data_IF_380868882868
#
_entry.id   IF_380868882868
#
_cell.length_a   1.000
_cell.length_b   1.000
_cell.length_c   1.000
_cell.angle_alpha   90.00
_cell.angle_beta   90.00
_cell.angle_gamma   90.00
#
_symmetry.space_group_name_H-M   'P 1'
#
loop_
_entity.id
_entity.type
_entity.pdbx_description
1 polymer ?
#
# COMPACT_ATOMS: atom_id res chain seq x y z
N UNK A 1 62.86 -1.18 -43.98
CA UNK A 1 62.06 -2.66 -44.51
C UNK A 1 61.42 -2.58 -43.07
N UNK A 2 60.46 -1.85 -42.49
CA UNK A 2 59.12 -1.94 -42.33
C UNK A 2 58.05 -2.92 -41.57
N UNK A 3 57.89 -2.80 -40.54
CA UNK A 3 57.15 -2.95 -39.66
C UNK A 3 56.60 -2.39 -38.52
N UNK A 4 55.22 -1.89 -39.21
CA UNK A 4 54.25 -0.82 -38.98
C UNK A 4 53.07 -1.35 -39.90
N UNK A 5 52.54 -3.05 -39.32
CA UNK A 5 50.94 -2.86 -39.41
C UNK A 5 50.48 -3.79 -39.21
N UNK A 6 50.10 -4.26 -37.94
CA UNK A 6 49.09 -4.72 -37.38
C UNK A 6 48.84 -4.62 -35.54
N UNK A 7 48.24 -3.13 -35.00
CA UNK A 7 47.33 -2.52 -34.05
C UNK A 7 45.68 -2.27 -34.07
N UNK A 8 45.61 -2.29 -35.37
CA UNK A 8 44.12 -1.72 -35.44
C UNK A 8 42.70 -2.44 -35.81
N UNK A 9 43.42 -4.08 -35.72
CA UNK A 9 41.84 -4.91 -35.39
C UNK A 9 41.42 -5.73 -34.22
N UNK A 10 42.51 -5.32 -32.94
CA UNK A 10 41.85 -5.57 -32.21
C UNK A 10 41.07 -4.90 -31.36
N UNK A 11 40.88 -3.61 -31.23
CA UNK A 11 39.33 -2.58 -31.02
C UNK A 11 38.69 -2.58 -31.41
N UNK A 12 38.66 -3.05 -32.69
CA UNK A 12 37.19 -2.71 -33.53
C UNK A 12 36.50 -3.95 -33.00
N UNK A 13 37.19 -5.32 -32.93
CA UNK A 13 36.31 -6.53 -32.77
C UNK A 13 35.58 -6.48 -31.32
N UNK A 14 36.65 -5.61 -30.57
CA UNK A 14 36.16 -5.19 -29.35
C UNK A 14 34.73 -4.75 -28.70
N UNK A 15 34.72 -3.58 -29.95
CA UNK A 15 34.00 -2.72 -29.74
C UNK A 15 32.44 -3.56 -30.59
N UNK A 16 32.82 -4.13 -31.47
CA UNK A 16 31.15 -5.03 -31.71
C UNK A 16 30.87 -5.94 -31.21
N UNK A 17 32.10 -6.72 -30.34
CA UNK A 17 31.36 -7.95 -29.35
C UNK A 17 30.70 -6.73 -28.10
N UNK A 18 31.11 -5.86 -27.67
CA UNK A 18 30.00 -5.41 -26.78
C UNK A 18 29.08 -4.59 -27.30
N UNK A 19 29.09 -4.01 -28.05
CA UNK A 19 27.91 -3.77 -29.40
C UNK A 19 26.75 -4.70 -29.18
N UNK A 20 27.28 -5.78 -29.69
CA UNK A 20 25.92 -7.26 -30.08
C UNK A 20 25.89 -7.84 -28.79
N UNK A 21 26.49 -8.00 -27.54
CA UNK A 21 25.86 -8.25 -26.24
C UNK A 21 24.77 -6.80 -25.56
N UNK A 22 25.53 -6.03 -25.68
CA UNK A 22 24.46 -5.15 -25.10
C UNK A 22 23.21 -4.87 -26.14
N UNK A 23 23.23 -5.51 -27.31
CA UNK A 23 21.61 -5.15 -28.22
C UNK A 23 21.19 -6.68 -28.15
N UNK A 24 21.92 -7.80 -27.96
CA UNK A 24 21.37 -9.25 -27.38
C UNK A 24 20.44 -9.21 -25.88
N UNK A 25 21.44 -8.66 -25.19
CA UNK A 25 20.73 -8.05 -23.17
C UNK A 25 19.44 -7.53 -23.53
N UNK A 26 19.35 -6.11 -24.27
CA UNK A 26 18.08 -5.18 -24.43
C UNK A 26 17.47 -6.41 -25.37
N UNK A 27 17.22 -7.27 -26.75
CA UNK A 27 16.46 -8.26 -26.99
C UNK A 27 15.94 -8.55 -26.68
N UNK A 28 16.38 -9.59 -25.31
CA UNK A 28 16.05 -10.62 -24.27
C UNK A 28 15.67 -9.56 -22.95
N UNK A 29 15.88 -8.59 -22.94
CA UNK A 29 15.17 -7.77 -22.04
C UNK A 29 13.83 -6.93 -22.26
N UNK A 30 13.59 -7.24 -24.33
CA UNK A 30 12.76 -6.72 -24.45
C UNK A 30 11.51 -7.67 -24.51
N UNK A 31 12.24 -8.72 -24.79
CA UNK A 31 11.27 -9.96 -25.34
C UNK A 31 10.78 -10.61 -23.58
N UNK A 32 11.49 -10.44 -22.77
CA UNK A 32 10.84 -10.56 -21.47
C UNK A 32 9.88 -9.32 -20.56
N UNK A 33 10.02 -7.93 -21.19
CA UNK A 33 9.29 -6.90 -20.93
C UNK A 33 7.66 -6.91 -21.48
N UNK A 34 8.38 -8.06 -22.62
CA UNK A 34 6.78 -7.81 -23.92
C UNK A 34 5.71 -8.87 -23.53
N UNK A 35 6.12 -9.90 -22.63
CA UNK A 35 5.61 -11.25 -22.47
C UNK A 35 4.79 -10.53 -21.58
N UNK A 36 3.21 -11.20 -22.23
CA UNK A 36 2.13 -11.09 -21.49
C UNK A 36 2.01 -11.74 -20.01
N UNK A 37 1.75 -11.00 -19.38
CA UNK A 37 1.81 -11.62 -17.45
C UNK A 37 0.95 -12.33 -17.60
N UNK A 38 0.63 -14.26 -17.21
CA UNK A 38 -0.34 -14.48 -16.87
C UNK A 38 -0.78 -14.07 -15.44
N UNK A 39 -2.15 -13.76 -15.25
CA UNK A 39 -2.92 -13.94 -14.27
C UNK A 39 -2.86 -14.84 -13.15
N UNK A 40 -2.43 -14.87 -12.19
CA UNK A 40 -2.21 -15.82 -10.93
C UNK A 40 -3.85 -15.68 -10.09
N UNK A 41 -3.99 -16.86 -9.68
CA UNK A 41 -5.65 -16.70 -9.06
C UNK A 41 -4.78 -16.11 -7.31
N UNK A 42 -5.62 -15.23 -6.87
CA UNK A 42 -5.18 -14.17 -5.68
C UNK A 42 -5.54 -15.60 -4.81
N UNK A 43 -5.00 -15.80 -3.83
CA UNK A 43 -5.39 -16.95 -2.54
C UNK A 43 -6.65 -16.47 -1.87
N UNK A 44 -7.43 -17.41 -1.49
CA UNK A 44 -8.93 -17.26 -0.86
C UNK A 44 -8.59 -16.53 0.66
N UNK A 45 -7.09 -16.36 0.86
CA UNK A 45 -7.15 -16.32 2.37
C UNK A 45 -6.72 -14.55 2.41
N UNK A 46 -7.08 -14.01 0.89
CA UNK A 46 -7.19 -12.38 1.07
C UNK A 46 -8.53 -11.94 1.60
N UNK A 47 -9.55 -12.76 1.79
CA UNK A 47 -10.64 -12.34 2.46
C UNK A 47 -10.91 -13.58 3.21
N UNK A 48 -11.85 -13.38 4.62
CA UNK A 48 -12.38 -14.35 5.64
C UNK A 48 -13.69 -14.63 4.58
N UNK A 49 -13.85 -15.53 4.51
CA UNK A 49 -14.75 -16.65 3.98
C UNK A 49 -16.44 -16.38 3.95
N UNK A 50 -16.86 -15.02 4.89
CA UNK A 50 -18.05 -14.56 5.30
C UNK A 50 -18.39 -12.74 4.73
N UNK A 51 -17.36 -12.90 4.42
CA UNK A 51 -16.97 -11.87 3.47
C UNK A 51 -17.61 -11.98 1.52
N UNK A 52 -18.82 -11.01 1.38
CA UNK A 52 -18.66 -11.38 -0.05
C UNK A 52 -17.79 -10.26 -1.22
N UNK A 53 -17.17 -10.79 -1.93
CA UNK A 53 -16.73 -9.90 -2.77
C UNK A 53 -17.48 -9.25 -3.73
N UNK A 54 -17.35 -7.78 -4.01
CA UNK A 54 -18.15 -6.74 -4.76
C UNK A 54 -17.18 -6.06 -5.52
N UNK A 55 -17.48 -5.48 -6.52
CA UNK A 55 -16.70 -4.91 -7.80
C UNK A 55 -17.27 -3.09 -7.65
N UNK A 56 -16.82 -1.99 -7.62
CA UNK A 56 -17.03 -0.73 -8.01
C UNK A 56 -16.16 -0.05 -8.99
N UNK A 57 -17.00 0.51 -10.20
CA UNK A 57 -16.15 0.99 -10.99
C UNK A 57 -15.76 2.14 -10.57
N UNK A 58 -14.67 3.00 -10.92
CA UNK A 58 -14.15 4.58 -10.87
C UNK A 58 -13.50 5.10 -11.84
N UNK A 59 -13.23 6.74 -11.73
CA UNK A 59 -12.70 6.99 -12.74
C UNK A 59 -11.21 6.54 -12.68
N UNK A 60 -10.63 6.21 -11.63
CA UNK A 60 -9.15 5.48 -11.91
C UNK A 60 -8.85 3.60 -12.58
N UNK A 61 -9.83 2.79 -12.13
CA UNK A 61 -10.45 1.50 -12.54
C UNK A 61 -11.73 0.65 -11.56
N UNK A 62 -11.67 -0.24 -11.60
CA UNK A 62 -12.47 -0.88 -10.71
C UNK A 62 -11.95 -1.48 -9.45
N UNK A 63 -12.44 -1.45 -8.54
CA UNK A 63 -12.12 -1.26 -7.10
C UNK A 63 -12.71 -2.75 -6.80
N UNK A 64 -12.49 -3.33 -6.13
CA UNK A 64 -12.79 -4.83 -5.62
C UNK A 64 -12.55 -4.83 -4.08
N UNK A 65 -13.58 -4.84 -3.48
CA UNK A 65 -14.00 -4.83 -2.23
C UNK A 65 -14.82 -6.00 -1.21
N UNK A 66 -14.55 -6.25 0.02
CA UNK A 66 -14.75 -7.19 0.77
C UNK A 66 -15.82 -6.60 1.18
N UNK A 67 -17.39 -7.53 1.59
CA UNK A 67 -18.28 -6.65 2.40
C UNK A 67 -18.85 -7.83 3.62
N UNK A 68 -18.89 -7.35 4.91
CA UNK A 68 -19.91 -8.31 5.31
C UNK A 68 -20.33 -7.00 6.75
N UNK A 69 -21.86 -7.92 7.50
CA UNK A 69 -22.23 -6.89 8.49
C UNK A 69 -23.49 -6.05 7.73
N UNK A 70 -23.99 -4.95 8.67
CA UNK A 70 -24.60 -4.28 8.45
C UNK A 70 -24.67 -3.41 9.51
N UNK A 71 -25.14 -1.78 9.39
CA UNK A 71 -25.36 -0.61 10.02
C UNK A 71 -24.55 0.47 9.59
N UNK A 72 -24.24 0.79 10.37
CA UNK A 72 -22.64 2.22 9.95
C UNK A 72 -21.20 1.39 9.13
N UNK A 73 -21.30 2.67 8.26
CA UNK A 73 -20.13 1.85 7.49
C UNK A 73 -18.42 2.34 8.24
N UNK A 74 -18.12 0.99 8.10
CA UNK A 74 -16.48 0.93 8.91
C UNK A 74 -15.72 0.39 7.86
N UNK A 75 -14.42 1.90 6.79
CA UNK A 75 -13.82 1.27 6.12
C UNK A 75 -12.33 0.66 6.18
N UNK A 76 -11.76 -0.17 5.80
CA UNK A 76 -10.83 -0.64 6.50
C UNK A 76 -9.61 -0.49 5.04
N UNK A 77 -8.86 0.74 4.73
CA UNK A 77 -8.13 1.20 3.88
C UNK A 77 -6.59 0.41 3.87
N UNK A 78 -5.88 -0.36 3.04
CA UNK A 78 -4.76 -1.24 3.68
C UNK A 78 -3.47 0.12 2.83
N UNK A 79 -2.53 -0.28 3.44
CA UNK A 79 -1.06 0.29 3.50
C UNK A 79 -0.86 0.22 1.43
N UNK A 80 -0.52 1.28 1.08
CA UNK A 80 0.74 0.98 -0.67
C UNK A 80 1.90 0.41 -0.48
N UNK A 81 2.22 -0.55 -0.82
CA UNK A 81 3.28 -1.06 -0.89
C UNK A 81 3.77 -2.55 -1.50
N UNK A 82 5.26 -2.89 -1.60
CA UNK A 82 4.70 -4.24 -2.39
C UNK A 82 3.22 -5.55 -2.42
N UNK A 83 3.27 -6.20 -2.84
CA UNK A 83 2.15 -7.03 -2.82
C UNK A 83 0.97 -6.54 -1.62
N UNK A 84 0.40 -5.70 -1.73
CA UNK A 84 -0.07 -4.65 -0.80
C UNK A 84 -1.77 -5.38 -1.09
N UNK A 85 -2.86 -5.38 -0.19
CA UNK A 85 -4.66 -5.82 -0.13
C UNK A 85 -5.17 -5.71 1.34
N UNK A 86 -6.21 -5.72 0.83
CA UNK A 86 -6.66 -6.17 2.07
C UNK A 86 -6.81 -7.13 3.11
N UNK A 87 -6.08 -8.17 3.13
CA UNK A 87 -5.54 -9.22 3.60
C UNK A 87 -4.90 -8.11 5.20
N UNK A 88 -3.78 -7.46 4.68
CA UNK A 88 -3.43 -6.84 6.10
C UNK A 88 -4.46 -6.45 7.07
N UNK A 89 -5.64 -6.60 6.93
CA UNK A 89 -6.52 -6.17 8.08
C UNK A 89 -7.46 -7.06 8.29
N UNK A 90 -7.30 -8.45 7.09
CA UNK A 90 -8.45 -9.90 7.74
C UNK A 90 -8.11 -10.67 8.49
N UNK A 91 -7.40 -10.10 9.63
CA UNK A 91 -7.40 -10.59 11.02
C UNK A 91 -8.11 -9.97 12.07
N UNK A 92 -8.29 -8.67 11.69
CA UNK A 92 -9.08 -7.47 12.36
C UNK A 92 -10.74 -7.00 11.95
N UNK A 93 -10.33 -6.76 10.94
CA UNK A 93 -11.91 -6.78 10.22
C UNK A 93 -13.32 -7.43 10.79
N UNK A 94 -12.92 -8.88 10.90
CA UNK A 94 -13.78 -9.36 10.96
C UNK A 94 -14.41 -9.40 12.40
N UNK A 95 -14.08 -8.83 13.60
CA UNK A 95 -14.54 -8.54 14.10
C UNK A 95 -15.52 -7.28 14.72
N UNK A 96 -15.56 -6.76 13.79
CA UNK A 96 -16.78 -5.65 14.02
C UNK A 96 -17.91 -5.75 12.98
N UNK A 97 -18.20 -7.41 12.39
CA UNK A 97 -19.09 -7.24 11.64
C UNK A 97 -20.42 -7.29 11.85
N UNK A 98 -20.41 -7.68 13.05
CA UNK A 98 -21.84 -7.98 13.84
C UNK A 98 -22.68 -6.33 14.78
N UNK A 99 -21.98 -5.84 14.32
CA UNK A 99 -21.95 -4.17 14.43
C UNK A 99 -21.61 -2.91 14.05
N UNK A 100 -21.69 -3.33 12.34
CA UNK A 100 -21.12 -2.50 11.34
C UNK A 100 -21.02 -3.13 10.23
N UNK A 101 -20.89 -2.28 9.06
CA UNK A 101 -21.46 -2.81 7.42
C UNK A 101 -19.60 -2.41 7.55
N UNK A 102 -19.14 -3.67 7.46
CA UNK A 102 -17.27 -3.28 7.41
C UNK A 102 -17.25 -3.52 6.17
N UNK A 103 -16.44 -3.27 5.49
CA UNK A 103 -15.94 -2.71 3.88
C UNK A 103 -14.49 -2.92 4.18
N UNK A 104 -13.73 -3.56 3.01
CA UNK A 104 -12.07 -3.66 2.67
C UNK A 104 -12.35 -3.68 1.59
N UNK A 105 -12.36 -2.26 1.15
CA UNK A 105 -11.43 -2.21 -0.60
C UNK A 105 -10.25 -2.79 -0.46
N UNK A 106 -9.37 -3.05 -1.96
CA UNK A 106 -8.27 -3.36 -2.54
C UNK A 106 -8.10 -1.78 -3.47
N UNK A 107 -7.10 -1.40 -3.42
CA UNK A 107 -6.47 -0.07 -3.92
C UNK A 107 -6.59 -0.31 -5.24
N UNK A 108 -6.79 0.35 -6.38
CA UNK A 108 -6.49 0.14 -7.46
C UNK A 108 -5.03 0.09 -7.54
N UNK A 109 -4.52 -0.60 -8.52
CA UNK A 109 -3.28 -1.28 -8.47
C UNK A 109 -2.76 -2.40 -7.83
N UNK A 110 -3.57 -2.26 -6.45
CA UNK A 110 -3.04 -3.55 -5.59
C UNK A 110 -4.29 -4.87 -5.46
N UNK A 111 -4.14 -5.92 -4.96
CA UNK A 111 -5.03 -7.29 -4.07
C UNK A 111 -5.64 -7.15 -5.61
N UNK A 112 -6.83 -7.36 -5.63
CA UNK A 112 -7.78 -8.05 -6.71
C UNK A 112 -8.15 -6.98 -7.72
N UNK A 113 -7.75 -5.87 -6.90
CA UNK A 113 -8.38 -4.42 -7.82
C UNK A 113 -7.15 -4.53 -9.57
N UNK A 114 -8.30 -3.72 -10.57
CA UNK A 114 -7.61 -3.40 -11.72
C UNK A 114 -6.55 -3.14 -11.27
N UNK A 115 -5.51 -2.48 -12.73
CA UNK A 115 -3.95 -2.33 -12.60
C UNK A 115 -4.32 -1.59 -13.87
N UNK A 116 -4.62 -0.47 -13.91
CA UNK A 116 -4.45 0.31 -15.01
C UNK A 116 -2.69 0.58 -15.88
N UNK A 117 -2.44 0.95 -16.67
CA UNK A 117 -1.06 1.43 -17.04
C UNK A 117 -1.02 3.11 -17.37
N UNK A 118 -1.34 3.79 -15.88
CA UNK A 118 -1.62 4.65 -16.01
C UNK A 118 0.03 5.33 -14.92
N UNK A 119 0.46 6.94 -14.99
CA UNK A 119 1.16 7.46 -13.98
C UNK A 119 0.38 8.19 -12.48
N UNK A 120 0.12 6.72 -11.55
CA UNK A 120 -0.11 7.13 -10.42
C UNK A 120 0.33 8.31 -9.78
N UNK A 121 -0.76 9.10 -9.05
CA UNK A 121 -0.63 10.27 -8.27
C UNK A 121 -1.34 10.31 -7.17
N UNK A 122 -0.97 11.16 -5.88
CA UNK A 122 -2.01 10.78 -5.04
C UNK A 122 -3.35 11.75 -4.97
N UNK A 123 -3.35 12.65 -5.90
CA UNK A 123 -4.91 13.02 -6.55
C UNK A 123 -5.60 11.97 -6.75
N UNK A 124 -5.50 10.90 -7.92
CA UNK A 124 -5.92 9.58 -8.51
C UNK A 124 -6.54 9.27 -7.72
N UNK A 125 -5.59 8.88 -6.45
CA UNK A 125 -6.01 7.96 -5.62
C UNK A 125 -7.46 8.64 -4.51
N UNK A 126 -7.33 10.13 -4.13
CA UNK A 126 -7.93 10.56 -3.24
C UNK A 126 -9.10 11.15 -3.89
N UNK A 127 -9.17 11.15 -5.31
CA UNK A 127 -10.40 11.02 -5.97
C UNK A 127 -10.92 9.43 -6.56
N UNK A 128 -10.05 8.59 -6.46
CA UNK A 128 -10.90 7.37 -6.64
C UNK A 128 -11.73 6.71 -4.97
N UNK A 129 -10.89 7.20 -3.90
CA UNK A 129 -11.51 7.07 -2.49
C UNK A 129 -13.08 7.24 -2.64
N UNK A 130 -12.91 8.78 -2.81
CA UNK A 130 -14.08 9.61 -3.04
C UNK A 130 -15.06 9.10 -3.91
N UNK A 131 -15.18 8.66 -4.55
CA UNK A 131 -15.95 7.91 -5.97
C UNK A 131 -16.31 6.31 -5.14
N UNK A 132 -15.43 5.89 -4.74
CA UNK A 132 -15.73 4.58 -4.15
C UNK A 132 -16.89 4.89 -2.97
N UNK A 133 -16.33 5.64 -2.04
CA UNK A 133 -17.17 6.13 -1.14
C UNK A 133 -18.55 6.12 -1.49
N UNK A 134 -19.05 7.20 -2.56
CA UNK A 134 -20.52 7.21 -2.74
C UNK A 134 -20.70 6.47 -3.76
N UNK A 135 -20.21 5.56 -4.44
CA UNK A 135 -20.80 4.23 -4.75
C UNK A 135 -20.99 3.02 -4.19
N UNK A 136 -20.47 3.00 -3.19
CA UNK A 136 -21.29 1.82 -1.97
C UNK A 136 -22.28 2.50 -1.19
N UNK A 137 -23.06 3.35 -1.40
CA UNK A 137 -24.08 3.93 -1.38
C UNK A 137 -24.37 3.84 0.74
N UNK A 138 -23.74 4.35 1.59
CA UNK A 138 -23.56 4.51 2.44
C UNK A 138 -24.54 5.18 3.21
N UNK A 139 -25.71 4.81 4.05
CA UNK A 139 -26.46 5.33 4.90
C UNK A 139 -25.83 6.84 5.90
N UNK A 140 -24.86 6.90 6.34
CA UNK A 140 -23.69 8.07 6.66
C UNK A 140 -22.30 8.20 6.48
N UNK A 141 -21.51 9.08 6.63
CA UNK A 141 -20.25 9.06 5.85
C UNK A 141 -19.56 7.93 7.27
N UNK A 142 -18.87 7.16 6.31
CA UNK A 142 -18.30 6.01 7.03
C UNK A 142 -17.03 6.57 8.08
N UNK A 143 -16.77 5.79 8.93
CA UNK A 143 -15.67 5.89 9.47
C UNK A 143 -14.49 5.44 8.90
N UNK A 144 -13.26 5.89 9.05
CA UNK A 144 -11.84 5.09 7.75
C UNK A 144 -11.06 4.96 8.69
N UNK A 145 -10.69 3.40 8.21
CA UNK A 145 -9.33 2.98 9.36
C UNK A 145 -8.35 2.31 8.00
N UNK A 146 -7.07 3.67 8.29
CA UNK A 146 -6.50 3.41 7.33
C UNK A 146 -4.96 3.13 7.41
N UNK A 147 -3.91 2.71 7.19
CA UNK A 147 -2.70 2.60 7.37
C UNK A 147 -1.11 3.14 6.22
N UNK A 148 -0.13 3.44 6.86
CA UNK A 148 0.63 4.10 6.03
C UNK A 148 0.30 5.33 4.94
N UNK A 149 0.63 5.03 3.89
CA UNK A 149 0.63 6.20 2.82
C UNK A 149 -0.96 6.10 2.63
N UNK A 150 -1.59 5.29 2.68
CA UNK A 150 -3.28 5.26 2.50
C UNK A 150 -3.91 5.80 3.31
N UNK A 151 -2.94 6.36 4.70
CA UNK A 151 -3.66 7.07 5.83
C UNK A 151 -3.50 8.63 5.63
N UNK A 152 -2.26 8.96 4.43
CA UNK A 152 -2.08 10.14 4.74
C UNK A 152 -3.24 10.42 3.40
N UNK A 153 -3.41 9.95 2.74
CA UNK A 153 -4.35 9.95 1.28
C UNK A 153 -5.82 10.38 2.20
N UNK A 154 -6.26 9.12 3.01
CA UNK A 154 -7.66 9.14 3.88
C UNK A 154 -7.73 10.95 3.70
N UNK A 155 -6.30 11.46 4.93
CA UNK A 155 -6.64 13.09 5.55
C UNK A 155 -6.65 13.64 4.37
N UNK A 156 -5.99 13.87 3.32
CA UNK A 156 -5.95 14.72 1.90
C UNK A 156 -8.26 14.45 1.58
N UNK A 157 -8.35 13.34 1.51
CA UNK A 157 -9.99 12.96 1.07
C UNK A 157 -10.97 13.86 2.29
N UNK A 158 -10.37 13.54 3.48
CA UNK A 158 -11.40 14.37 4.42
C UNK A 158 -11.38 15.67 4.41
N UNK A 159 -10.38 16.23 3.75
CA UNK A 159 -9.63 17.57 3.83
C UNK A 159 -11.21 17.93 2.82
N UNK A 160 -10.24 17.43 1.79
CA UNK A 160 -11.14 17.70 0.18
C UNK A 160 -12.61 17.57 -0.17
N UNK A 161 -13.41 16.28 1.08
CA UNK A 161 -14.38 15.31 0.74
C UNK A 161 -15.18 15.82 2.15
N UNK A 162 -15.09 17.02 3.08
CA UNK A 162 -15.42 16.18 4.80
C UNK A 162 -16.46 15.51 4.73
N UNK A 163 -17.58 15.68 3.88
CA UNK A 163 -18.76 14.81 3.85
C UNK A 163 -18.43 14.02 4.04
N UNK A 164 -17.77 12.94 3.11
CA UNK A 164 -17.59 11.50 2.83
C UNK A 164 -16.78 11.14 3.98
N UNK A 165 -16.50 11.74 5.19
CA UNK A 165 -15.54 10.63 6.30
C UNK A 165 -15.99 11.27 7.38
N UNK A 166 -16.64 10.54 8.53
CA UNK A 166 -17.00 11.09 9.63
C UNK A 166 -16.17 10.90 10.71
N UNK A 167 -14.72 10.18 10.51
CA UNK A 167 -13.99 10.04 11.46
C UNK A 167 -12.41 9.14 11.10
N UNK A 168 -11.68 9.80 11.46
CA UNK A 168 -10.74 9.06 10.83
C UNK A 168 -9.76 8.18 12.24
N UNK A 169 -9.19 6.73 11.94
CA UNK A 169 -8.40 6.22 12.61
C UNK A 169 -7.06 5.69 11.91
N UNK A 170 -5.80 6.36 12.32
CA UNK A 170 -4.68 6.17 11.06
C UNK A 170 -3.84 5.74 11.67
N UNK A 171 -3.35 4.55 10.84
CA UNK A 171 -2.11 3.48 11.52
C UNK A 171 -1.16 3.71 10.83
N UNK A 172 -0.29 4.74 11.44
CA UNK A 172 1.16 4.80 11.46
C UNK A 172 1.24 5.92 10.12
N UNK A 173 0.08 7.06 9.80
CA UNK A 173 0.23 7.67 8.58
C UNK A 173 1.63 8.39 8.42
N UNK A 174 1.97 7.91 6.72
CA UNK A 174 3.11 8.77 6.38
C UNK A 174 2.88 9.49 4.96
N UNK A 175 3.48 10.69 4.49
CA UNK A 175 3.13 11.35 3.79
C UNK A 175 4.44 10.89 2.41
N UNK A 176 5.59 10.33 2.71
CA UNK A 176 6.55 9.94 1.80
C UNK A 176 6.10 8.88 1.07
N UNK A 177 5.38 7.42 1.46
CA UNK A 177 5.29 6.41 0.83
C UNK A 177 6.81 5.74 1.24
N UNK A 178 8.03 6.04 1.96
CA UNK A 178 8.90 5.30 2.87
C UNK A 178 8.49 4.90 3.98
N UNK A 179 8.91 3.57 3.71
CA UNK A 179 8.25 2.14 4.46
C UNK A 179 9.88 2.58 6.59
N UNK A 180 9.93 3.98 6.12
CA UNK A 180 10.73 3.99 7.56
C UNK A 180 12.35 3.82 6.96
N UNK A 181 12.53 2.54 6.31
CA UNK A 181 14.16 2.25 6.44
C UNK A 181 14.65 2.28 4.81
N UNK A 182 14.26 3.23 3.55
CA UNK A 182 15.12 3.39 2.79
C UNK A 182 14.80 4.46 2.44
N UNK A 183 15.77 5.34 2.40
CA UNK A 183 16.05 6.76 1.62
C UNK A 183 16.47 6.19 0.33
N UNK A 184 15.82 6.07 -0.50
CA UNK A 184 16.04 5.90 -2.12
C UNK A 184 17.74 6.46 -2.43
N UNK A 185 18.69 5.96 -2.43
CA UNK A 185 19.57 6.08 -3.19
C UNK A 185 20.05 7.38 -4.87
N UNK A 186 20.75 7.76 -4.85
CA UNK A 186 20.72 8.40 -6.18
C UNK A 186 20.85 7.53 -7.21
N UNK A 187 20.89 6.19 -6.87
CA UNK A 187 21.62 5.59 -8.08
C UNK A 187 19.97 4.20 -7.82
N UNK A 188 19.50 4.56 -7.01
CA UNK A 188 17.84 3.91 -6.94
C UNK A 188 17.24 4.59 -7.40
N UNK A 189 17.02 5.88 -7.53
CA UNK A 189 16.25 6.91 -8.10
C UNK A 189 16.72 7.27 -9.60
N UNK A 190 17.92 7.50 -9.93
CA UNK A 190 17.95 7.14 -11.21
C UNK A 190 17.53 6.12 -12.54
N UNK A 191 17.41 4.60 -11.71
CA UNK A 191 16.48 3.62 -11.94
C UNK A 191 14.85 3.62 -12.44
N UNK A 192 14.44 4.28 -11.50
CA UNK A 192 13.09 4.70 -11.39
C UNK A 192 12.74 5.65 -12.07
N UNK A 193 13.65 6.39 -12.54
CA UNK A 193 13.55 7.29 -14.20
C UNK A 193 13.64 6.89 -15.28
N UNK A 194 13.85 5.38 -15.25
CA UNK A 194 13.96 4.49 -16.65
C UNK A 194 12.63 3.28 -16.77
N UNK A 195 11.77 3.90 -16.84
CA UNK A 195 10.20 3.34 -16.45
C UNK A 195 10.07 1.86 -16.81
N UNK A 196 11.07 1.51 -18.07
CA UNK A 196 11.08 -0.17 -18.30
C UNK A 196 12.17 -0.55 -17.51
N UNK A 197 13.73 -0.61 -17.47
CA UNK A 197 14.08 -0.89 -16.58
C UNK A 197 14.11 -1.15 -14.89
N UNK A 198 12.85 -0.02 -14.47
CA UNK A 198 11.94 -0.37 -13.16
C UNK A 198 11.20 -1.24 -13.19
N UNK A 199 10.10 -1.25 -14.22
CA UNK A 199 9.39 -2.35 -14.41
C UNK A 199 9.74 -4.19 -14.95
N UNK A 200 10.89 -4.26 -15.38
CA UNK A 200 11.70 -5.67 -15.60
C UNK A 200 12.45 -5.92 -14.54
N UNK A 201 12.78 -4.73 -13.54
CA UNK A 201 13.54 -4.96 -12.09
C UNK A 201 12.08 -5.59 -11.36
N UNK A 202 11.47 -5.04 -11.18
CA UNK A 202 10.04 -5.15 -10.56
C UNK A 202 9.65 -6.69 -10.60
N UNK A 203 9.38 -6.84 -11.47
CA UNK A 203 8.74 -8.35 -12.50
C UNK A 203 9.80 -9.52 -12.10
N UNK A 204 10.97 -9.34 -12.23
CA UNK A 204 11.92 -10.30 -12.42
C UNK A 204 12.96 -10.27 -11.09
N UNK A 205 12.98 -9.17 -10.36
CA UNK A 205 13.65 -9.18 -9.05
C UNK A 205 12.99 -8.97 -7.93
N UNK A 206 11.98 -8.02 -8.05
CA UNK A 206 11.88 -7.17 -6.33
C UNK A 206 10.09 -8.09 -6.29
N UNK A 207 9.74 -8.46 -7.71
CA UNK A 207 8.39 -9.08 -6.99
C UNK A 207 8.38 -10.73 -6.84
N UNK A 208 9.67 -11.28 -6.85
CA UNK A 208 9.59 -12.72 -6.55
C UNK A 208 9.18 -13.46 -5.15
N UNK A 209 8.86 -14.39 -5.58
CA UNK A 209 8.25 -14.72 -3.79
C UNK A 209 9.89 -15.02 -2.73
N UNK A 210 10.68 -15.17 -3.10
CA UNK A 210 12.15 -14.72 -2.31
C UNK A 210 12.41 -13.66 -1.99
N UNK A 211 12.13 -13.12 -2.91
CA UNK A 211 11.95 -11.51 -2.04
C UNK A 211 11.53 -10.72 -1.67
N UNK A 212 10.28 -10.88 -1.99
CA UNK A 212 9.26 -10.32 -1.01
C UNK A 212 9.18 -11.24 0.62
N UNK A 213 9.72 -12.39 0.53
CA UNK A 213 9.62 -13.03 1.48
C UNK A 213 10.96 -12.74 2.66
N UNK A 214 11.97 -11.99 2.17
CA UNK A 214 12.95 -11.12 2.65
C UNK A 214 12.97 -9.80 2.81
N UNK A 215 11.38 -9.20 2.19
CA UNK A 215 11.35 -7.66 2.57
C UNK A 215 10.47 -8.14 3.83
N UNK A 216 9.52 -8.77 3.58
CA UNK A 216 8.24 -9.18 5.27
C UNK A 216 9.25 -8.82 6.13
N UNK A 217 10.25 -10.22 6.05
CA UNK A 217 11.23 -10.54 7.17
C UNK A 217 11.82 -9.41 7.96
N UNK A 218 12.46 -8.81 7.09
CA UNK A 218 13.52 -7.70 7.15
C UNK A 218 13.33 -6.58 7.21
N UNK A 219 12.10 -6.02 6.79
CA UNK A 219 12.00 -4.56 6.74
C UNK A 219 10.68 -4.27 7.04
N UNK A 220 9.36 -5.34 7.68
CA UNK A 220 7.93 -5.03 7.46
C UNK A 220 7.51 -5.53 8.60
N UNK A 221 7.98 -6.99 9.36
CA UNK A 221 7.43 -7.50 10.46
C UNK A 221 8.89 -7.22 11.48
N UNK A 222 8.12 -6.92 12.82
CA UNK A 222 9.38 -6.69 13.84
C UNK A 222 9.80 -8.12 14.20
N UNK A 223 8.90 -8.91 14.23
CA UNK A 223 8.83 -10.55 14.65
C UNK A 223 8.83 -11.30 13.19
N UNK A 224 9.97 -11.79 12.97
CA UNK A 224 10.26 -12.69 11.83
C UNK A 224 9.30 -13.90 11.68
N UNK A 225 9.29 -14.55 12.62
CA UNK A 225 8.90 -15.71 12.90
C UNK A 225 6.95 -15.40 12.69
N UNK A 226 6.51 -14.66 12.82
CA UNK A 226 5.27 -14.37 12.38
C UNK A 226 4.90 -14.33 10.62
N UNK A 227 6.02 -14.19 10.25
CA UNK A 227 5.78 -14.16 8.18
C UNK A 227 5.42 -15.73 8.09
N UNK A 228 4.96 -15.94 8.21
CA UNK A 228 4.03 -17.58 7.46
C UNK A 228 3.93 -17.47 5.95
N UNK A 229 4.30 -19.45 5.63
CA UNK A 229 3.93 -19.19 3.91
C UNK A 229 3.12 -18.82 3.82
N UNK A 230 2.03 -18.70 3.86
CA UNK A 230 0.51 -18.26 3.80
C UNK A 230 0.32 -16.68 3.50
N UNK A 231 1.10 -16.03 4.51
CA UNK A 231 1.97 -14.49 4.36
C UNK A 231 2.29 -14.00 2.98
N UNK A 232 3.69 -14.92 3.02
CA UNK A 232 4.44 -14.83 1.85
C UNK A 232 3.69 -15.12 0.45
N UNK A 233 2.79 -16.07 0.59
CA UNK A 233 1.97 -16.35 -0.89
C UNK A 233 0.99 -15.37 -0.77
N UNK A 234 0.46 -15.12 -0.11
CA UNK A 234 -0.46 -13.51 -0.87
C UNK A 234 0.08 -12.37 -1.25
N UNK A 235 0.99 -11.64 -0.54
CA UNK A 235 2.18 -10.73 -1.03
C UNK A 235 2.50 -11.09 -2.29
N UNK A 236 3.07 -11.94 -2.26
CA UNK A 236 4.06 -12.53 -3.43
C UNK A 236 2.99 -12.97 -4.68
N UNK A 237 1.82 -13.75 -4.45
CA UNK A 237 0.91 -13.75 -5.50
C UNK A 237 0.14 -12.03 -6.04
N UNK A 238 -0.03 -11.12 -5.39
CA UNK A 238 -0.76 -9.72 -5.34
C UNK A 238 0.78 -9.17 -5.81
N UNK A 239 2.14 -9.33 -5.57
CA UNK A 239 2.65 -8.30 -6.53
C UNK A 239 3.25 -8.97 -7.54
N UNK A 240 2.64 -10.32 -8.35
CA UNK A 240 3.19 -10.54 -9.27
C UNK A 240 1.57 -10.75 -10.05
N UNK A 241 0.70 -9.93 -9.68
CA UNK A 241 -0.58 -9.92 -10.68
C UNK A 241 -0.18 -8.70 -11.91
N UNK A 242 -0.72 -8.98 -13.00
CA UNK A 242 -0.49 -8.91 -14.62
C UNK A 242 -0.60 -6.97 -13.73
N UNK A 243 0.14 -5.96 -14.36
CA UNK A 243 0.04 -4.36 -13.70
C UNK A 243 0.43 -4.42 -12.43
N UNK A 244 0.47 -5.35 -11.90
CA UNK A 244 1.36 -4.73 -9.93
C UNK A 244 2.76 -3.84 -10.19
N UNK A 245 3.32 -3.82 -11.38
CA UNK A 245 4.36 -2.95 -11.14
C UNK A 245 4.45 -1.38 -11.88
N UNK A 246 3.05 -1.04 -12.34
CA UNK A 246 2.95 0.32 -12.56
C UNK A 246 2.44 0.95 -11.15
N UNK A 247 1.66 0.80 -10.38
CA UNK A 247 1.80 1.45 -8.87
C UNK A 247 3.08 1.44 -8.23
N UNK A 248 3.42 -0.29 -8.06
CA UNK A 248 4.46 -0.71 -7.11
C UNK A 248 5.73 0.12 -7.43
N UNK A 249 6.08 0.60 -9.06
CA UNK A 249 7.43 0.83 -9.17
C UNK A 249 7.14 2.65 -8.58
N UNK A 250 5.83 3.64 -9.37
CA UNK A 250 5.32 4.59 -8.93
C UNK A 250 5.53 5.44 -7.44
N UNK A 251 5.47 3.75 -6.74
CA UNK A 251 5.18 3.96 -5.19
C UNK A 251 6.75 4.14 -4.89
N UNK A 252 7.34 2.88 -5.40
CA UNK A 252 9.07 2.77 -5.18
C UNK A 252 9.68 4.23 -5.37
N UNK A 253 9.54 5.03 -6.67
CA UNK A 253 10.10 5.99 -7.12
C UNK A 253 9.86 6.85 -5.86
N UNK A 254 8.76 7.08 -5.15
CA UNK A 254 8.74 8.09 -4.71
C UNK A 254 7.61 9.68 -5.36
N UNK A 255 6.76 8.49 -6.43
CA UNK A 255 5.63 9.66 -7.28
C UNK A 255 4.48 9.24 -6.30
N UNK A 256 4.61 9.36 -5.18
CA UNK A 256 2.95 9.01 -4.30
C UNK A 256 3.24 9.84 -3.04
N UNK A 257 4.04 10.73 -3.56
CA UNK A 257 4.30 11.21 -1.81
C UNK A 257 3.46 12.72 -1.92
N UNK A 258 2.98 12.66 -0.50
CA UNK A 258 2.15 14.00 0.09
C UNK A 258 2.72 14.67 0.79
N UNK A 259 1.73 15.94 1.58
CA UNK A 259 2.41 16.70 2.12
C UNK A 259 1.00 16.58 3.68
N UNK A 260 1.74 15.59 4.40
CA UNK A 260 0.90 14.75 5.28
C UNK A 260 0.60 16.14 6.58
N UNK A 261 1.19 16.45 6.60
CA UNK A 261 1.73 17.64 7.80
C UNK A 261 0.51 19.04 7.57
N UNK A 262 0.53 19.34 6.18
CA UNK A 262 -0.82 20.85 5.89
C UNK A 262 -1.77 19.76 6.18
N UNK A 263 -2.18 18.85 5.63
CA UNK A 263 -3.35 17.96 5.40
C UNK A 263 -3.84 17.56 6.93
N UNK A 264 -2.93 17.28 7.67
CA UNK A 264 -3.30 17.34 9.57
C UNK A 264 -3.79 18.46 9.62
N UNK A 265 -2.86 19.11 10.03
CA UNK A 265 -3.67 20.65 9.98
C UNK A 265 -4.91 21.49 9.60
N UNK A 266 -4.93 21.14 8.41
CA UNK A 266 -6.26 21.35 7.74
C UNK A 266 -7.69 20.21 8.13
N UNK A 267 -7.46 18.92 8.49
CA UNK A 267 -8.30 18.17 8.64
C UNK A 267 -9.44 18.54 9.73
N UNK A 268 -10.89 18.84 9.58
CA UNK A 268 -12.01 19.49 10.39
C UNK A 268 -12.52 18.11 11.14
N UNK A 269 -12.26 16.81 10.64
CA UNK A 269 -12.83 15.68 11.09
C UNK A 269 -11.77 14.80 12.43
N UNK A 270 -12.48 14.54 13.42
CA UNK A 270 -11.68 13.74 14.34
C UNK A 270 -10.71 13.18 14.17
N UNK A 271 -9.83 12.91 13.95
CA UNK A 271 -8.37 11.97 14.21
C UNK A 271 -8.38 10.98 15.34
N UNK A 272 -7.82 9.93 15.41
CA UNK A 272 -7.23 8.68 16.39
C UNK A 272 -6.03 7.84 15.80
N UNK A 273 -4.90 8.69 16.17
CA UNK A 273 -3.16 7.67 15.55
C UNK A 273 -3.32 6.78 16.47
N UNK A 274 -2.89 5.17 15.68
CA UNK A 274 -2.28 4.13 16.31
C UNK A 274 -0.84 3.95 15.93
N UNK A 275 -0.47 3.35 16.45
CA UNK A 275 1.44 3.84 16.55
C UNK A 275 2.21 2.24 16.69
N UNK A 276 3.16 1.84 15.79
CA UNK A 276 4.01 0.54 16.43
C UNK A 276 5.42 1.25 16.78
N UNK A 277 5.79 0.78 18.42
CA UNK A 277 6.76 1.31 18.71
C UNK A 277 7.70 1.15 18.04
N UNK A 278 8.00 -0.28 17.37
CA UNK A 278 9.14 -0.32 16.84
C UNK A 278 9.45 -1.05 14.97
N UNK A 279 8.52 0.45 15.12
CA UNK A 279 7.90 0.12 13.20
C UNK A 279 9.15 1.08 12.60
N UNK A 280 10.30 2.15 13.09
CA UNK A 280 10.86 3.23 13.08
C UNK A 280 11.97 3.61 14.12
N UNK A 281 13.26 4.16 13.97
CA UNK A 281 14.23 4.65 14.66
C UNK A 281 13.40 5.93 15.26
N UNK A 282 12.68 6.69 14.99
CA UNK A 282 12.35 7.83 15.22
C UNK A 282 10.61 7.95 15.28
N UNK A 283 10.38 6.70 15.91
CA UNK A 283 8.55 6.34 15.55
C UNK A 283 8.01 6.79 16.84
N UNK A 284 8.20 7.44 17.93
CA UNK A 284 7.96 8.06 19.53
C UNK A 284 8.19 9.49 18.60
N UNK A 285 8.95 10.35 18.42
CA UNK A 285 9.29 11.23 18.00
C UNK A 285 8.22 11.91 17.11
N UNK A 286 8.18 11.24 16.21
CA UNK A 286 6.84 11.39 14.82
C UNK A 286 5.33 11.02 15.29
N UNK A 287 6.11 10.24 15.76
CA UNK A 287 3.74 9.70 16.32
C UNK A 287 3.49 11.25 17.15
N UNK A 288 3.98 11.65 18.43
CA UNK A 288 3.76 12.90 19.39
C UNK A 288 4.18 14.22 18.12
N UNK A 289 4.64 14.26 16.84
CA UNK A 289 5.10 15.21 16.11
C UNK A 289 3.55 15.40 15.42
N UNK A 290 2.86 14.31 14.52
CA UNK A 290 1.47 14.13 14.33
C UNK A 290 0.35 14.35 14.74
N UNK A 291 0.58 13.42 16.13
CA UNK A 291 -0.53 13.85 17.20
C UNK A 291 -0.46 15.56 17.46
N UNK A 292 0.83 16.26 17.24
CA UNK A 292 -0.11 17.96 17.56
C UNK A 292 -0.03 18.43 16.65
N UNK A 293 0.09 17.80 14.80
CA UNK A 293 -0.72 18.58 14.18
C UNK A 293 -2.18 18.39 13.95
N UNK A 294 -2.54 16.95 14.08
CA UNK A 294 -3.65 17.18 14.23
C UNK A 294 -4.66 17.48 15.36
N UNK A 295 -5.82 18.63 15.35
CA UNK A 295 -6.07 18.92 16.68
C UNK A 295 -7.03 17.97 16.99
N UNK A 296 -6.82 18.10 18.80
CA UNK A 296 -7.15 16.81 19.62
C UNK A 296 -7.07 15.29 19.26
N UNK A 297 -6.14 14.78 18.14
CA UNK A 297 -5.86 13.47 18.03
C UNK A 297 -5.39 12.47 19.25
N UNK A 298 -6.18 11.83 19.45
CA UNK A 298 -5.45 10.97 20.49
C UNK A 298 -4.62 10.15 20.02
N UNK A 299 -3.74 9.38 20.70
CA UNK A 299 -2.36 8.45 20.03
C UNK A 299 -2.60 7.28 21.56
N UNK A 300 -2.58 6.07 20.54
CA UNK A 300 -2.19 4.73 21.39
C UNK A 300 -1.23 4.15 20.45
N UNK A 301 -0.19 3.73 21.28
CA UNK A 301 1.27 3.05 20.83
C UNK A 301 1.25 1.77 21.60
N UNK A 302 1.65 0.78 20.30
CA UNK A 302 1.73 -0.51 20.47
C UNK A 302 3.02 -0.83 20.73
N UNK A 303 3.71 -1.25 21.99
CA UNK A 303 5.32 -1.05 22.30
C UNK A 303 6.42 -2.32 21.32
N UNK A 304 5.49 -3.26 21.43
CA UNK A 304 6.17 -4.92 20.74
C UNK A 304 5.95 -5.10 19.17
N UNK A 305 4.95 -3.99 18.78
CA UNK A 305 4.38 -4.03 17.08
C UNK A 305 5.24 -3.17 16.40
N UNK A 306 5.33 -3.59 14.61
CA UNK A 306 5.81 -2.19 13.92
C UNK A 306 4.60 -1.89 13.09
N UNK A 307 5.16 -1.78 11.91
CA UNK A 307 4.03 -1.39 10.73
C UNK A 307 2.80 -2.60 10.37
N UNK A 308 2.81 -3.68 10.58
CA UNK A 308 2.22 -4.88 9.87
C UNK A 308 1.21 -4.68 11.70
N UNK A 309 0.82 -4.00 12.05
CA UNK A 309 0.42 -4.23 13.57
C UNK A 309 -1.10 -5.37 13.84
N UNK A 310 -1.97 -4.96 12.80
CA UNK A 310 -2.66 -5.84 12.03
C UNK A 310 -2.99 -7.12 12.10
N UNK A 311 -1.18 -7.31 11.53
CA UNK A 311 -0.84 -8.88 11.60
C UNK A 311 -0.57 -9.40 12.89
N UNK A 312 0.54 -8.54 13.33
CA UNK A 312 1.54 -8.59 14.29
C UNK A 312 0.79 -8.77 15.95
N UNK A 313 0.08 -7.95 15.95
CA UNK A 313 -0.67 -7.34 17.22
C UNK A 313 -2.34 -7.37 17.12
N UNK A 314 -2.64 -8.43 16.32
CA UNK A 314 -4.64 -8.73 16.00
C UNK A 314 -5.54 -8.13 17.28
N UNK A 315 -5.39 -8.92 18.14
CA UNK A 315 -5.87 -8.81 19.78
C UNK A 315 -6.00 -7.37 20.11
N UNK A 316 -5.27 -7.01 20.25
CA UNK A 316 -4.43 -5.39 20.74
C UNK A 316 -5.12 -4.45 20.00
N UNK A 317 -5.26 -4.57 18.50
CA UNK A 317 -5.76 -3.79 17.37
C UNK A 317 -7.06 -3.88 17.19
N UNK A 318 -7.54 -4.66 17.62
CA UNK A 318 -9.17 -5.04 17.95
C UNK A 318 -9.92 -4.09 19.21
N UNK A 319 -8.89 -4.55 20.03
CA UNK A 319 -9.29 -4.09 21.24
C UNK A 319 -9.71 -2.23 21.68
N UNK A 320 -8.51 -1.90 21.11
CA UNK A 320 -8.08 -0.28 20.69
C UNK A 320 -9.23 0.16 19.94
N UNK A 321 -9.06 -0.12 18.38
CA UNK A 321 -10.44 0.13 17.96
C UNK A 321 -11.55 0.20 17.99
N UNK A 322 -12.44 -1.19 19.49
CA UNK A 322 -13.14 -1.40 19.68
C UNK A 322 -13.42 -0.29 21.11
N UNK A 323 -12.37 0.52 21.42
CA UNK A 323 -12.09 1.52 22.40
C UNK A 323 -12.37 3.10 21.48
N UNK A 324 -11.66 3.31 20.80
CA UNK A 324 -12.00 4.25 20.08
C UNK A 324 -13.37 4.66 19.49
N UNK A 325 -13.97 3.54 19.16
CA UNK A 325 -15.34 3.54 18.38
C UNK A 325 -16.61 3.30 19.55
N UNK A 326 -16.27 2.87 20.55
CA UNK A 326 -17.77 2.96 21.51
C UNK A 326 -18.33 4.40 21.29
N UNK A 327 -17.68 5.22 21.75
CA UNK A 327 -18.47 6.98 21.39
C UNK A 327 -19.54 6.82 20.16
N UNK A 328 -18.72 6.30 19.22
CA UNK A 328 -19.60 6.17 17.77
C UNK A 328 -20.89 4.72 18.08
N UNK A 329 -21.03 4.01 18.51
CA UNK A 329 -21.50 2.87 19.33
C UNK A 329 -22.78 3.46 19.87
N UNK A 330 -22.70 4.03 20.91
CA UNK A 330 -23.25 4.91 22.10
C UNK A 330 -23.92 5.96 21.38
N UNK A 331 -23.98 6.93 20.16
CA UNK A 331 -24.71 7.60 19.74
C UNK A 331 -25.85 6.91 18.88
N UNK A 332 -25.59 5.49 18.57
CA UNK A 332 -26.37 4.23 17.91
C UNK A 332 -27.58 4.05 18.44
N UNK A 333 -27.15 3.61 20.06
CA UNK A 333 -27.99 2.70 21.11
C UNK A 333 -29.25 3.84 21.52
N UNK A 334 -28.59 5.42 21.20
CA UNK A 334 -29.43 6.68 21.55
C UNK A 334 -30.14 6.97 20.84
N UNK A 335 -30.19 6.49 19.51
CA UNK A 335 -31.12 7.09 18.35
C UNK A 335 -32.27 5.61 17.65
N UNK A 336 -31.71 4.45 18.45
CA UNK A 336 -32.72 3.84 17.61
C UNK A 336 -33.66 3.10 19.28
#
# INVERSE_FOLDING_TARGET
MDSSKTKTSSSAAWRIGLGAGVAGAMLVALKYALRPPTRRRVPDAISPTAFATKVVPTGLGEVVYHEAGRGRPLIFIHNIGLGASSYEWARVYPAFADGWRVIAPDLVGFGESSRPNVAFEPPDYVQMLAEFIRAIECSEAPVIIASGLSAGLCVQLAVQHPALVARLILHMPNGTGDCGQHRLTWFSRFIYRLPLLARFLFRNHLSTRAAVAHWLRKAIFVDSALVTEEIIDVFATCAQQPGAEFAAVRWMGGGLRLDLDTALNAVARPVALTWGGEGAPDAEETSRRLQRLAAAASLTVFPSAGIMLAREAPEEMIAALREQLRDDLRVILKAG
#
